data_IF_419392101995
#
_entry.id   IF_419392101995
#
_cell.length_a   1.000
_cell.length_b   1.000
_cell.length_c   1.000
_cell.angle_alpha   90.00
_cell.angle_beta   90.00
_cell.angle_gamma   90.00
#
_symmetry.space_group_name_H-M   'P 1'
#
loop_
_entity.id
_entity.type
_entity.pdbx_description
1 polymer ?
#
# COMPACT_ATOMS: atom_id res chain seq x y z
N UNK A 1 -25.78 10.93 -13.79
CA UNK A 1 -24.97 9.22 -13.09
C UNK A 1 -23.68 9.69 -12.24
N UNK A 2 -24.05 9.39 -10.97
CA UNK A 2 -23.02 9.30 -10.16
C UNK A 2 -21.87 7.94 -10.95
N UNK A 3 -20.76 8.52 -11.22
CA UNK A 3 -19.40 7.50 -11.35
C UNK A 3 -19.21 6.76 -10.34
N UNK A 4 -19.90 5.38 -10.44
CA UNK A 4 -20.33 4.41 -9.98
C UNK A 4 -18.20 3.71 -9.91
N UNK A 5 -17.59 4.57 -9.31
CA UNK A 5 -16.07 3.81 -9.12
C UNK A 5 -15.92 3.34 -8.30
N UNK A 6 -14.83 2.21 -7.97
CA UNK A 6 -14.24 1.46 -6.91
C UNK A 6 -14.14 2.73 -5.77
N UNK A 7 -13.64 3.71 -5.81
CA UNK A 7 -13.64 4.46 -4.47
C UNK A 7 -15.00 5.05 -3.69
N UNK A 8 -16.10 5.26 -4.78
CA UNK A 8 -17.06 6.46 -4.83
C UNK A 8 -18.17 4.65 -4.00
N UNK A 9 -17.80 3.87 -4.36
CA UNK A 9 -18.44 2.43 -3.98
C UNK A 9 -17.80 2.33 -2.43
N UNK A 10 -16.74 2.34 -2.47
CA UNK A 10 -15.90 2.06 -1.32
C UNK A 10 -16.49 2.86 -0.14
N UNK A 11 -16.56 4.23 0.08
CA UNK A 11 -16.96 5.04 0.79
C UNK A 11 -18.18 5.11 1.18
N UNK A 12 -19.34 4.79 0.22
CA UNK A 12 -20.48 4.91 0.02
C UNK A 12 -20.84 3.59 1.14
N UNK A 13 -20.44 2.37 1.12
CA UNK A 13 -20.90 1.64 1.80
C UNK A 13 -20.36 1.64 3.30
N UNK A 14 -18.74 1.94 2.99
CA UNK A 14 -18.06 2.16 4.46
C UNK A 14 -19.10 3.24 5.53
N UNK A 15 -19.87 3.88 4.79
CA UNK A 15 -20.32 5.16 5.59
C UNK A 15 -21.68 4.33 6.23
N UNK A 16 -22.32 3.38 5.63
CA UNK A 16 -23.53 2.57 5.76
C UNK A 16 -23.37 1.75 6.24
N UNK A 17 -21.96 0.77 6.43
CA UNK A 17 -21.94 0.09 6.65
C UNK A 17 -22.33 -1.18 5.88
N UNK A 18 -22.71 -1.43 5.00
CA UNK A 18 -23.33 -2.16 4.23
C UNK A 18 -22.67 -3.47 4.30
N UNK A 19 -23.31 -4.78 4.46
CA UNK A 19 -22.52 -6.12 4.56
C UNK A 19 -23.01 -6.34 3.35
N UNK A 20 -22.12 -7.51 3.03
CA UNK A 20 -22.28 -8.26 1.24
C UNK A 20 -21.81 -7.30 -0.49
N UNK A 21 -21.35 -6.12 0.10
CA UNK A 21 -21.16 -4.99 -0.70
C UNK A 21 -19.54 -5.21 -1.32
N UNK A 22 -19.01 -4.77 -2.27
CA UNK A 22 -17.36 -4.91 -2.31
C UNK A 22 -16.28 -4.25 -1.16
N UNK A 23 -16.92 -3.59 -0.43
CA UNK A 23 -16.05 -2.99 0.55
C UNK A 23 -16.02 -4.23 1.67
N UNK A 24 -17.63 -4.61 2.20
CA UNK A 24 -17.21 -5.97 3.29
C UNK A 24 -16.58 -6.74 2.54
N UNK A 25 -16.24 -7.33 1.12
CA UNK A 25 -15.52 -8.51 0.63
C UNK A 25 -14.46 -8.08 0.84
N UNK A 26 -13.82 -6.97 0.24
CA UNK A 26 -12.43 -6.60 0.61
C UNK A 26 -11.91 -6.49 1.90
N UNK A 27 -12.48 -6.16 3.02
CA UNK A 27 -12.14 -5.75 4.05
C UNK A 27 -11.52 -6.99 4.60
N UNK A 28 -12.76 -8.14 4.49
CA UNK A 28 -12.46 -9.79 4.63
C UNK A 28 -11.24 -9.99 4.09
N UNK A 29 -11.04 -10.52 2.66
CA UNK A 29 -9.92 -10.81 1.84
C UNK A 29 -9.10 -9.69 2.36
N UNK A 30 -8.81 -9.04 1.95
CA UNK A 30 -7.30 -8.15 2.81
C UNK A 30 -7.09 -8.91 3.36
N UNK A 31 -7.68 -8.38 4.99
CA UNK A 31 -7.11 -8.84 6.28
C UNK A 31 -6.67 -10.47 6.49
N UNK A 32 -7.98 -11.34 5.85
CA UNK A 32 -7.50 -12.22 5.86
C UNK A 32 -6.42 -13.10 5.19
N UNK A 33 -5.62 -12.77 3.87
CA UNK A 33 -4.87 -13.09 2.64
C UNK A 33 -3.49 -12.24 3.59
N UNK A 34 -3.47 -10.81 3.68
CA UNK A 34 -2.38 -10.45 3.87
C UNK A 34 -1.95 -10.89 5.41
N UNK A 35 -2.87 -11.03 6.63
CA UNK A 35 -2.84 -12.04 8.17
C UNK A 35 -1.67 -13.43 7.60
N UNK A 36 -2.55 -14.27 6.76
CA UNK A 36 -1.96 -15.60 6.63
C UNK A 36 -0.73 -15.63 6.08
N UNK A 37 -0.39 -14.54 4.76
CA UNK A 37 0.33 -14.71 4.44
C UNK A 37 1.70 -14.10 5.45
N UNK A 38 1.65 -13.90 6.41
CA UNK A 38 2.30 -13.59 7.68
C UNK A 38 2.58 -14.68 8.57
N UNK A 39 1.62 -15.82 8.76
CA UNK A 39 1.65 -16.69 9.71
C UNK A 39 0.31 -17.19 10.81
N UNK A 40 -0.53 -15.86 9.94
CA UNK A 40 -1.94 -16.32 10.90
C UNK A 40 -2.90 -17.39 10.95
N UNK A 41 -3.34 -17.35 11.88
CA UNK A 41 -3.95 -19.38 11.77
C UNK A 41 -5.28 -19.10 11.21
N UNK A 42 -6.01 -17.98 11.44
CA UNK A 42 -7.53 -17.80 11.57
C UNK A 42 -7.82 -17.79 10.01
N UNK A 43 -9.42 -18.82 9.99
CA UNK A 43 -9.28 -18.87 8.75
C UNK A 43 -10.21 -17.73 8.29
N UNK A 44 -11.06 -17.92 6.91
CA UNK A 44 -11.37 -16.54 5.89
C UNK A 44 -12.71 -16.64 7.15
N UNK A 45 -13.15 -17.75 7.43
CA UNK A 45 -14.42 -17.24 7.93
C UNK A 45 -14.48 -16.48 9.43
N UNK A 46 -13.84 -17.43 10.21
CA UNK A 46 -13.31 -16.29 11.59
C UNK A 46 -12.51 -14.84 11.13
N UNK A 47 -11.87 -14.41 10.13
CA UNK A 47 -12.22 -13.03 9.79
C UNK A 47 -13.23 -12.26 9.51
N UNK A 48 -14.13 -13.15 8.57
CA UNK A 48 -15.07 -12.55 8.57
C UNK A 48 -15.69 -12.62 9.68
N UNK A 49 -16.16 -13.83 10.68
CA UNK A 49 -16.93 -13.21 12.07
C UNK A 49 -16.43 -12.11 12.65
N UNK A 50 -15.07 -12.30 12.86
CA UNK A 50 -14.31 -10.84 13.56
C UNK A 50 -15.05 -9.75 12.65
N UNK A 51 -14.45 -9.18 11.56
CA UNK A 51 -15.60 -7.90 10.84
C UNK A 51 -16.90 -7.67 11.22
N UNK A 52 -17.83 -8.99 11.13
CA UNK A 52 -18.95 -8.94 11.01
C UNK A 52 -19.70 -8.72 12.81
N UNK A 53 -19.05 -9.50 13.95
CA UNK A 53 -19.92 -9.84 14.75
C UNK A 53 -19.07 -8.76 15.99
N UNK A 54 -17.71 -8.59 15.38
CA UNK A 54 -16.25 -8.11 16.79
C UNK A 54 -16.23 -8.83 17.76
N UNK A 55 -16.72 -10.18 17.42
CA UNK A 55 -16.58 -11.51 18.59
C UNK A 55 -15.70 -12.86 17.25
N UNK A 56 -14.85 -13.95 17.92
CA UNK A 56 -14.10 -14.71 17.35
C UNK A 56 -14.77 -16.22 17.08
N UNK A 57 -16.24 -15.88 17.66
CA UNK A 57 -16.57 -17.47 16.97
C UNK A 57 -16.47 -18.72 18.62
N UNK A 58 -16.50 -19.67 18.27
CA UNK A 58 -16.20 -20.77 19.19
C UNK A 58 -14.89 -21.52 18.92
N UNK A 59 -13.77 -21.36 17.82
CA UNK A 59 -12.81 -22.06 17.74
C UNK A 59 -11.85 -21.14 18.13
N UNK A 60 -10.84 -21.67 18.55
CA UNK A 60 -9.49 -20.86 19.67
C UNK A 60 -8.87 -19.93 18.59
N UNK A 61 -8.59 -18.90 18.64
CA UNK A 61 -7.92 -18.59 18.34
C UNK A 61 -6.47 -17.52 18.70
N UNK A 62 -5.16 -17.30 18.37
CA UNK A 62 -4.44 -16.61 18.87
C UNK A 62 -5.02 -15.32 19.00
N UNK A 63 -4.85 -14.31 20.40
CA UNK A 63 -4.98 -13.04 20.54
C UNK A 63 -4.65 -12.22 19.61
N UNK A 64 -3.39 -12.40 19.00
CA UNK A 64 -2.22 -12.03 18.50
C UNK A 64 -3.01 -11.54 16.78
N UNK A 65 -3.30 -12.93 16.58
CA UNK A 65 -4.28 -12.92 14.93
C UNK A 65 -5.53 -12.18 15.11
N UNK A 66 -5.97 -11.98 16.19
CA UNK A 66 -7.28 -11.18 16.54
C UNK A 66 -7.01 -10.10 16.02
N UNK A 67 -6.26 -9.48 17.26
CA UNK A 67 -6.22 -7.92 17.45
C UNK A 67 -4.97 -7.16 16.02
N UNK A 68 -4.48 -7.89 15.41
CA UNK A 68 -3.17 -7.67 13.81
C UNK A 68 -4.79 -8.04 12.89
N UNK A 69 -5.96 -8.68 12.89
CA UNK A 69 -6.85 -8.23 11.64
C UNK A 69 -8.06 -7.37 12.25
N UNK A 70 -8.40 -7.21 13.56
CA UNK A 70 -8.98 -6.04 13.78
C UNK A 70 -8.28 -4.72 13.28
N UNK A 71 -7.09 -4.71 13.45
CA UNK A 71 -5.71 -3.45 13.43
C UNK A 71 -5.54 -3.25 11.75
N UNK A 72 -5.89 -4.47 10.60
CA UNK A 72 -5.74 -4.31 9.01
C UNK A 72 -7.26 -3.58 8.70
N UNK A 73 -7.95 -4.23 9.64
CA UNK A 73 -9.09 -3.48 9.27
C UNK A 73 -9.53 -2.24 9.11
N UNK A 74 -8.89 -1.47 10.37
CA UNK A 74 -8.41 0.08 10.58
C UNK A 74 -7.42 0.42 9.77
N UNK A 75 -6.52 -0.12 9.26
CA UNK A 75 -5.67 0.27 8.61
C UNK A 75 -6.45 0.69 6.97
N UNK A 76 -6.91 -0.38 6.74
CA UNK A 76 -7.96 -0.29 5.76
C UNK A 76 -8.76 0.82 5.36
N UNK A 77 -9.31 0.80 6.29
CA UNK A 77 -10.27 2.62 6.06
C UNK A 77 -9.35 3.18 6.70
N UNK A 78 -8.31 3.54 7.02
CA UNK A 78 -7.72 4.94 6.93
C UNK A 78 -6.79 5.14 5.61
N UNK A 79 -6.35 3.94 4.54
CA UNK A 79 -5.99 4.11 3.60
C UNK A 79 -6.81 4.96 2.40
N UNK A 80 -8.69 4.06 1.98
CA UNK A 80 -9.43 4.72 1.58
C UNK A 80 -9.95 6.29 2.30
N UNK A 81 -9.98 6.75 3.30
CA UNK A 81 -9.77 7.81 3.73
C UNK A 81 -8.69 9.15 3.19
N UNK A 82 -7.55 8.05 3.01
CA UNK A 82 -6.71 8.99 2.78
C UNK A 82 -5.53 8.66 1.43
N UNK A 83 -6.50 8.06 0.51
CA UNK A 83 -6.12 7.75 -0.64
C UNK A 83 -5.28 8.48 -1.45
N UNK A 84 -5.39 9.66 -1.38
CA UNK A 84 -5.26 10.91 -2.28
C UNK A 84 -3.83 11.54 -1.60
N UNK A 85 -3.43 11.16 -0.11
CA UNK A 85 -2.58 12.03 0.62
C UNK A 85 -1.00 11.02 -0.09
N UNK A 86 -0.06 12.06 -0.26
CA UNK A 86 1.06 11.94 -0.82
C UNK A 86 1.85 10.72 0.15
N UNK A 87 2.92 9.29 0.34
CA UNK A 87 3.41 8.89 0.82
C UNK A 87 4.41 9.60 1.03
N UNK A 88 4.68 9.57 3.48
CA UNK A 88 5.70 10.20 3.45
C UNK A 88 6.23 9.30 4.87
N UNK A 89 7.28 9.58 5.36
CA UNK A 89 7.82 8.82 6.66
C UNK A 89 6.96 8.25 7.68
N UNK A 90 6.50 9.80 7.72
CA UNK A 90 4.97 9.67 8.99
C UNK A 90 3.69 8.97 8.73
N UNK A 91 3.44 8.57 7.45
CA UNK A 91 2.24 7.91 6.73
C UNK A 91 2.60 6.76 6.74
N UNK A 92 3.84 5.95 6.35
CA UNK A 92 4.57 4.92 7.04
C UNK A 92 4.20 4.34 8.23
N UNK A 93 4.84 5.14 8.91
CA UNK A 93 4.88 5.09 10.02
C UNK A 93 3.75 4.83 11.08
N UNK A 94 2.62 5.85 10.58
CA UNK A 94 1.19 5.76 11.35
C UNK A 94 0.43 4.73 11.10
N UNK A 95 1.08 4.14 9.70
CA UNK A 95 -0.05 2.77 8.86
C UNK A 95 0.58 1.40 10.19
N UNK A 96 1.85 1.30 10.09
CA UNK A 96 2.67 0.62 11.26
C UNK A 96 1.74 0.75 12.21
N UNK A 97 2.25 1.72 13.08
CA UNK A 97 1.35 2.10 14.20
C UNK A 97 0.24 1.61 14.63
N UNK A 98 -0.75 1.54 13.72
CA UNK A 98 -2.18 1.07 13.59
C UNK A 98 -2.27 -0.40 13.28
N UNK A 99 -1.34 -1.11 12.58
CA UNK A 99 -1.52 -2.78 12.55
C UNK A 99 -0.87 -3.03 13.43
N UNK A 100 0.03 -2.64 14.34
CA UNK A 100 1.00 -3.31 15.07
C UNK A 100 0.60 -2.54 17.13
N UNK A 101 -0.05 -1.53 16.85
CA UNK A 101 -0.84 -1.64 18.31
C UNK A 101 -1.63 -2.61 19.04
N UNK A 102 -1.24 -2.91 19.92
CA UNK A 102 -1.65 -3.61 21.08
C UNK A 102 -1.35 -4.89 20.37
N UNK A 103 -0.61 -5.89 20.41
CA UNK A 103 0.16 -6.93 19.66
C UNK A 103 1.12 -6.71 20.66
N UNK A 104 1.32 -8.32 21.23
CA UNK A 104 2.72 -8.82 22.28
C UNK A 104 3.57 -8.25 21.53
N UNK A 105 4.68 -8.23 20.35
CA UNK A 105 5.35 -7.30 20.04
C UNK A 105 5.87 -6.10 20.11
N UNK A 106 4.17 -5.29 20.48
CA UNK A 106 4.24 -4.23 21.16
C UNK A 106 4.92 -3.62 22.22
N UNK A 107 4.52 -4.75 23.29
CA UNK A 107 5.57 -4.96 24.53
C UNK A 107 6.88 -5.13 24.89
N UNK A 108 7.45 -5.70 23.69
CA UNK A 108 8.90 -5.77 23.45
C UNK A 108 9.94 -4.87 23.66
N UNK A 109 10.57 -4.49 24.44
CA UNK A 109 11.33 -3.30 24.52
C UNK A 109 12.09 -3.21 22.90
N UNK A 110 12.95 -3.94 22.34
CA UNK A 110 13.11 -3.83 20.87
C UNK A 110 12.15 -3.30 19.56
N UNK A 111 10.78 -3.63 20.03
CA UNK A 111 10.06 -3.31 19.12
C UNK A 111 9.08 -1.98 19.11
N UNK A 112 9.58 -0.99 18.53
CA UNK A 112 9.03 0.36 18.71
C UNK A 112 7.88 0.45 17.56
N UNK A 113 7.06 0.78 17.90
CA UNK A 113 5.34 0.46 17.47
C UNK A 113 5.24 1.74 16.51
N UNK A 114 5.06 1.87 15.47
CA UNK A 114 5.67 2.99 14.56
C UNK A 114 6.54 3.89 14.24
N UNK A 115 7.59 2.99 14.14
CA UNK A 115 9.03 3.66 14.16
C UNK A 115 9.87 3.08 13.91
N UNK A 116 11.33 3.11 13.14
CA UNK A 116 11.76 2.56 12.79
C UNK A 116 12.83 1.62 13.73
N UNK A 117 13.15 0.30 13.44
CA UNK A 117 13.70 -0.96 13.76
C UNK A 117 14.95 -0.23 14.51
N UNK A 118 15.34 -0.49 15.71
CA UNK A 118 16.59 -0.07 16.32
C UNK A 118 17.57 -1.26 16.31
N UNK A 119 17.59 -2.94 15.77
CA UNK A 119 18.15 -3.80 15.70
C UNK A 119 18.44 -4.30 14.17
N UNK A 120 19.50 -5.17 14.34
CA UNK A 120 19.28 -5.83 12.70
C UNK A 120 18.60 -7.02 12.66
N UNK A 121 18.20 -7.29 11.45
CA UNK A 121 17.23 -8.76 11.52
C UNK A 121 17.41 -9.14 9.51
N UNK A 122 16.90 -10.15 9.76
CA UNK A 122 16.94 -10.61 8.76
C UNK A 122 15.68 -11.13 7.77
N UNK A 123 15.65 -11.33 7.08
CA UNK A 123 14.25 -12.27 5.94
C UNK A 123 14.67 -13.20 5.29
N UNK A 124 14.36 -14.12 5.44
CA UNK A 124 15.04 -15.54 5.30
C UNK A 124 16.61 -15.44 5.82
N UNK A 125 17.25 -15.95 4.54
CA UNK A 125 18.71 -15.53 4.58
C UNK A 125 18.81 -14.10 3.87
N UNK A 126 18.47 -12.90 3.85
CA UNK A 126 18.76 -12.07 2.67
C UNK A 126 19.26 -10.94 4.73
N UNK A 127 20.07 -9.91 4.64
CA UNK A 127 20.52 -9.15 5.44
C UNK A 127 19.60 -7.92 5.09
N UNK A 128 18.56 -7.13 5.45
CA UNK A 128 17.83 -5.87 5.52
C UNK A 128 18.55 -4.79 5.42
N UNK A 129 18.16 -3.76 5.21
CA UNK A 129 19.13 -2.10 5.76
C UNK A 129 19.37 -2.29 7.33
N UNK A 130 20.45 -1.45 7.46
CA UNK A 130 20.85 -1.80 8.91
C UNK A 130 20.26 -0.92 9.33
N UNK A 131 19.64 -0.56 10.66
CA UNK A 131 19.14 0.60 11.53
C UNK A 131 19.11 1.93 11.34
N UNK A 132 20.91 1.84 11.20
CA UNK A 132 20.89 3.62 10.85
C UNK A 132 21.20 4.10 9.47
N UNK A 133 20.61 3.56 8.82
CA UNK A 133 20.29 3.79 7.44
C UNK A 133 19.05 3.64 6.80
N UNK A 134 18.00 2.90 8.21
CA UNK A 134 16.63 2.96 7.14
C UNK A 134 15.87 4.56 7.20
N UNK A 135 15.96 5.20 7.95
CA UNK A 135 15.47 6.58 7.89
C UNK A 135 16.10 6.83 6.40
N UNK A 136 17.58 7.29 6.05
CA UNK A 136 17.93 7.51 5.45
C UNK A 136 17.30 6.65 3.64
N UNK A 137 17.37 5.59 3.67
CA UNK A 137 16.77 4.77 2.25
C UNK A 137 15.69 4.79 2.15
N UNK A 138 14.56 4.79 2.82
CA UNK A 138 13.20 5.27 3.34
C UNK A 138 13.21 6.63 2.57
N UNK A 139 13.80 8.11 3.09
CA UNK A 139 13.75 9.19 2.22
C UNK A 139 14.05 8.99 0.81
N UNK A 140 15.67 8.18 0.40
CA UNK A 140 15.56 8.09 -0.58
C UNK A 140 14.90 7.56 -1.65
N UNK A 141 14.07 6.29 -0.98
CA UNK A 141 12.67 5.60 -2.01
C UNK A 141 11.93 6.59 -2.00
N UNK A 142 11.37 7.43 -1.38
CA UNK A 142 10.71 8.06 -1.45
C UNK A 142 10.61 9.29 -2.04
N UNK A 143 11.90 10.02 -1.91
CA UNK A 143 12.04 11.05 -3.43
C UNK A 143 12.26 10.53 -4.71
N UNK A 144 12.91 9.21 -4.87
CA UNK A 144 12.92 8.56 -6.19
C UNK A 144 11.52 8.47 -6.64
N UNK A 145 10.45 7.74 -5.68
CA UNK A 145 8.94 7.15 -6.32
C UNK A 145 8.19 8.74 -6.56
N UNK A 146 8.55 9.82 -6.09
CA UNK A 146 7.73 10.93 -5.54
C UNK A 146 7.95 12.02 -7.10
N UNK A 147 9.37 11.65 -7.63
CA UNK A 147 10.00 12.62 -8.56
C UNK A 147 8.92 11.99 -9.68
N UNK A 148 8.39 11.19 -10.06
CA UNK A 148 7.11 10.93 -11.37
C UNK A 148 5.79 11.76 -10.87
N UNK A 149 5.51 12.36 -12.03
CA UNK A 149 4.21 12.83 -11.89
C UNK A 149 2.90 11.73 -12.01
N UNK A 150 3.26 10.65 -12.42
CA UNK A 150 2.55 9.82 -12.81
C UNK A 150 3.09 8.38 -12.16
N UNK A 151 2.54 7.45 -11.58
CA UNK A 151 3.07 6.64 -11.25
C UNK A 151 2.17 5.11 -12.11
N UNK A 152 3.38 4.38 -12.74
CA UNK A 152 2.64 3.16 -13.51
C UNK A 152 2.43 2.12 -12.39
N UNK A 153 2.13 1.17 -12.83
CA UNK A 153 1.39 -0.29 -12.19
C UNK A 153 2.89 -0.29 -11.55
N UNK A 154 4.30 -0.99 -12.37
CA UNK A 154 5.46 -1.64 -12.22
C UNK A 154 6.37 -0.44 -11.51
N UNK A 155 5.98 0.86 -11.26
CA UNK A 155 6.66 1.64 -10.33
C UNK A 155 6.48 1.53 -8.65
N UNK A 156 4.70 1.26 -8.78
CA UNK A 156 4.18 0.58 -7.09
C UNK A 156 4.67 -0.56 -6.88
N UNK A 157 5.36 -1.38 -7.85
CA UNK A 157 5.80 -2.90 -7.88
C UNK A 157 7.19 -2.58 -7.41
N UNK A 158 7.94 -1.71 -8.18
CA UNK A 158 9.29 -1.48 -7.58
C UNK A 158 9.36 -0.78 -6.57
N UNK A 159 8.51 0.68 -5.76
CA UNK A 159 8.62 0.74 -4.61
C UNK A 159 8.13 -0.22 -3.75
N UNK A 160 7.15 -0.96 -4.12
CA UNK A 160 6.91 -2.00 -2.60
C UNK A 160 8.53 -3.61 -2.43
N UNK A 161 8.80 -3.56 -3.62
CA UNK A 161 10.13 -4.54 -3.54
C UNK A 161 11.36 -3.98 -2.67
N UNK A 162 11.42 -2.53 -3.19
CA UNK A 162 12.62 -1.46 -2.76
C UNK A 162 11.76 -1.49 -1.04
N UNK A 163 11.45 -1.50 -0.46
CA UNK A 163 10.36 -1.28 0.91
C UNK A 163 10.47 -2.64 1.30
N UNK A 164 9.95 -3.54 0.93
CA UNK A 164 10.81 -4.99 1.88
C UNK A 164 11.94 -5.44 1.70
N UNK A 165 12.81 -4.63 0.95
CA UNK A 165 14.55 -4.78 0.97
C UNK A 165 14.83 -3.94 1.98
N UNK A 166 14.36 -2.91 2.16
CA UNK A 166 14.76 -1.75 3.69
C UNK A 166 14.28 -2.74 4.79
N UNK A 167 13.21 -3.03 4.94
CA UNK A 167 12.17 -3.41 5.84
C UNK A 167 12.36 -3.04 7.04
N UNK A 168 11.58 -1.52 7.18
CA UNK A 168 11.95 -0.90 8.22
C UNK A 168 11.95 -1.00 9.56
N UNK A 169 10.95 -1.53 9.74
CA UNK A 169 10.21 -1.89 11.25
C UNK A 169 11.02 -3.69 11.74
N UNK A 170 10.65 -3.43 13.42
CA UNK A 170 10.78 -4.68 13.52
C UNK A 170 10.34 -6.14 12.78
N UNK A 171 8.47 -5.83 13.00
CA UNK A 171 7.47 -6.44 12.47
C UNK A 171 6.80 -5.87 12.10
N UNK A 172 6.43 -6.52 10.77
CA UNK A 172 4.78 -6.07 10.06
C UNK A 172 5.41 -5.49 9.04
N UNK A 173 6.38 -5.66 8.12
CA UNK A 173 6.58 -5.22 7.15
C UNK A 173 5.77 -5.56 5.82
N UNK A 174 5.84 -6.48 5.69
CA UNK A 174 5.00 -6.81 4.65
C UNK A 174 3.57 -6.34 4.71
N UNK A 175 3.27 -6.77 5.99
CA UNK A 175 1.51 -5.80 5.73
C UNK A 175 1.71 -4.80 5.56
N UNK A 176 2.65 -3.84 6.25
CA UNK A 176 2.13 -2.53 5.74
C UNK A 176 2.80 -1.76 4.32
N UNK A 177 4.00 -2.86 4.06
CA UNK A 177 4.21 -2.60 2.15
C UNK A 177 2.53 -3.16 1.63
N UNK A 178 2.06 -4.50 1.35
CA UNK A 178 0.90 -4.19 1.13
C UNK A 178 -0.32 -3.73 0.79
N UNK A 179 -0.39 -2.84 2.46
CA UNK A 179 -1.14 -1.79 2.78
C UNK A 179 -1.26 -0.72 1.89
N UNK A 180 0.40 0.12 2.08
CA UNK A 180 0.51 0.88 0.78
C UNK A 180 0.43 0.22 -0.59
N UNK A 181 0.93 -0.51 -1.25
CA UNK A 181 0.66 -0.63 -2.33
C UNK A 181 -0.81 -0.89 -2.59
N UNK A 182 -1.49 -1.37 -2.15
CA UNK A 182 -3.11 -0.75 -2.44
C UNK A 182 -3.73 0.58 -2.36
N UNK A 183 -2.89 1.20 -1.03
CA UNK A 183 -3.47 2.57 -1.12
C UNK A 183 -2.48 3.73 -2.59
N UNK A 184 -1.73 3.46 -3.20
CA UNK A 184 -0.57 3.53 -4.33
C UNK A 184 -1.84 3.62 -5.62
N UNK A 185 -1.90 1.98 -5.51
CA UNK A 185 -2.93 1.70 -6.44
C UNK A 185 -3.99 2.70 -6.86
N UNK A 186 -4.75 2.77 -5.38
CA UNK A 186 -5.99 3.95 -5.54
C UNK A 186 -5.90 5.16 -6.14
N UNK A 187 -4.38 5.71 -5.81
CA UNK A 187 -4.09 6.92 -5.85
C UNK A 187 -3.61 7.14 -7.07
N UNK A 188 -3.23 6.30 -8.02
CA UNK A 188 -3.07 6.53 -9.15
C UNK A 188 -3.75 6.07 -10.10
N UNK A 189 -5.10 5.78 -10.01
CA UNK A 189 -5.91 5.36 -10.70
C UNK A 189 -5.82 4.01 -11.44
N UNK A 190 -5.20 3.37 -10.83
CA UNK A 190 -5.11 1.80 -11.29
C UNK A 190 -5.89 0.54 -10.32
N UNK A 191 -6.36 -0.17 -10.72
CA UNK A 191 -7.16 -1.30 -10.25
C UNK A 191 -6.45 -1.92 -9.05
N UNK A 192 -6.47 -1.66 -7.84
CA UNK A 192 -5.98 -2.69 -6.72
C UNK A 192 -5.73 -3.85 -7.05
N UNK A 193 -5.24 -4.33 -5.85
CA UNK A 193 -5.52 -5.82 -5.80
C UNK A 193 -4.96 -6.44 -4.76
N UNK A 194 -5.21 -7.86 -4.31
CA UNK A 194 -4.97 -8.27 -3.10
C UNK A 194 -3.85 -9.64 -3.70
N UNK A 195 -3.42 -9.80 -3.06
CA UNK A 195 -1.86 -11.18 -2.79
C UNK A 195 -2.65 -12.25 -1.74
N UNK A 196 -2.98 -13.61 -2.33
CA UNK A 196 -3.70 -14.26 -1.69
C UNK A 196 -2.69 -15.14 -1.51
N UNK A 197 -2.80 -15.83 -0.54
CA UNK A 197 -2.32 -17.04 0.07
C UNK A 197 -1.74 -18.40 -0.72
N UNK A 198 -2.61 -18.07 -1.35
CA UNK A 198 -2.25 -19.34 -2.74
C UNK A 198 -1.32 -19.14 -3.33
N UNK A 199 -0.98 -17.74 -3.58
CA UNK A 199 0.19 -17.24 -4.77
C UNK A 199 0.99 -16.61 -3.78
N UNK A 200 1.16 -16.55 -2.47
CA UNK A 200 2.50 -16.57 -1.18
C UNK A 200 4.12 -16.99 -1.69
N UNK A 201 4.13 -18.22 -2.34
CA UNK A 201 5.23 -18.81 -2.87
C UNK A 201 5.92 -17.34 -4.18
N UNK A 202 5.01 -17.54 -4.82
CA UNK A 202 5.30 -16.80 -6.15
C UNK A 202 5.74 -15.33 -6.07
N UNK A 203 4.79 -14.94 -5.27
CA UNK A 203 5.03 -13.47 -4.95
C UNK A 203 6.35 -12.98 -3.73
N UNK A 204 6.89 -13.93 -3.26
CA UNK A 204 8.23 -14.45 -2.19
C UNK A 204 8.94 -14.68 -3.03
N UNK A 205 9.16 -15.45 -4.19
CA UNK A 205 10.31 -15.50 -5.44
C UNK A 205 10.33 -14.42 -6.17
N UNK A 206 9.12 -14.00 -5.95
CA UNK A 206 9.19 -12.71 -7.59
C UNK A 206 10.10 -11.59 -6.52
N UNK A 207 9.61 -10.85 -5.31
CA UNK A 207 10.17 -10.07 -4.23
C UNK A 207 11.62 -10.61 -4.51
N UNK A 208 11.92 -12.05 -3.97
CA UNK A 208 13.59 -12.11 -3.96
C UNK A 208 14.57 -11.73 -5.60
N UNK A 209 14.11 -12.27 -6.31
CA UNK A 209 14.58 -11.73 -7.82
C UNK A 209 14.23 -10.50 -8.07
N UNK A 210 13.15 -9.36 -8.15
CA UNK A 210 13.32 -8.18 -8.25
C UNK A 210 14.42 -7.52 -7.31
N UNK A 211 14.72 -7.72 -6.07
CA UNK A 211 15.63 -7.92 -4.86
C UNK A 211 17.17 -7.59 -5.34
N UNK A 212 17.03 -8.77 -5.68
CA UNK A 212 18.46 -9.21 -6.51
C UNK A 212 19.41 -9.07 -7.61
N UNK A 213 18.08 -8.16 -8.21
CA UNK A 213 18.53 -7.88 -9.58
C UNK A 213 18.01 -9.24 -10.79
N UNK A 214 17.66 -9.77 -10.64
CA UNK A 214 17.11 -10.81 -11.63
C UNK A 214 15.65 -10.45 -12.15
N UNK A 215 15.09 -11.53 -12.75
CA UNK A 215 13.58 -11.44 -13.25
C UNK A 215 12.98 -10.65 -12.73
N UNK A 216 12.29 -9.40 -12.87
CA UNK A 216 11.18 -9.01 -12.29
C UNK A 216 9.72 -9.55 -13.13
N UNK A 217 9.91 -10.63 -14.06
CA UNK A 217 8.17 -10.86 -14.58
C UNK A 217 7.91 -11.72 -13.45
N UNK A 218 8.36 -12.80 -12.43
CA UNK A 218 7.29 -13.44 -11.49
C UNK A 218 6.81 -12.14 -10.42
N UNK A 219 7.01 -11.52 -9.86
CA UNK A 219 6.57 -10.76 -9.35
C UNK A 219 5.48 -9.72 -10.05
N UNK A 220 5.56 -9.10 -11.08
CA UNK A 220 4.85 -8.67 -12.16
C UNK A 220 3.82 -9.40 -12.70
N UNK A 221 4.09 -10.81 -12.62
CA UNK A 221 2.86 -11.82 -13.29
C UNK A 221 2.28 -12.12 -12.22
N UNK A 222 2.54 -12.66 -10.83
CA UNK A 222 2.06 -12.42 -9.81
C UNK A 222 0.84 -11.58 -9.39
N UNK A 223 1.52 -10.56 -9.11
CA UNK A 223 0.57 -9.03 -9.02
C UNK A 223 -0.07 -8.73 -10.36
N UNK A 224 -0.07 -8.73 -11.81
CA UNK A 224 -0.64 -8.64 -12.93
C UNK A 224 -1.84 -10.27 -12.31
N UNK A 225 -1.80 -10.90 -12.38
CA UNK A 225 -2.97 -11.92 -12.31
C UNK A 225 -3.69 -11.91 -11.18
N UNK A 226 -3.43 -11.58 -9.57
CA UNK A 226 -4.07 -10.95 -9.18
C UNK A 226 -4.91 -9.76 -9.20
N UNK A 227 -4.61 -8.58 -10.33
CA UNK A 227 -5.02 -7.54 -10.67
C UNK A 227 -6.31 -7.92 -11.31
N UNK A 228 -5.98 -8.64 -12.15
CA UNK A 228 -7.20 -9.60 -13.49
C UNK A 228 -8.35 -10.06 -12.35
N UNK A 229 -8.18 -10.13 -11.21
CA UNK A 229 -9.58 -11.42 -10.36
C UNK A 229 -9.75 -9.92 -9.75
N UNK A 230 -8.88 -8.96 -9.39
CA UNK A 230 -9.95 -8.28 -9.20
C UNK A 230 -10.75 -7.61 -10.10
N UNK A 231 -10.24 -7.03 -11.22
CA UNK A 231 -11.21 -6.92 -12.19
C UNK A 231 -12.75 -7.85 -12.63
N UNK A 232 -12.46 -8.74 -12.21
CA UNK A 232 -13.86 -10.06 -12.15
C UNK A 232 -14.79 -9.03 -11.47
N UNK A 233 -13.68 -8.65 -9.90
CA UNK A 233 -14.71 -8.45 -8.82
C UNK A 233 -15.42 -6.98 -9.17
N UNK A 234 -14.67 -6.18 -9.70
CA UNK A 234 -15.54 -5.31 -10.01
C UNK A 234 -16.39 -4.95 -11.08
N UNK A 235 -16.21 -6.02 -11.82
CA UNK A 235 -17.39 -6.24 -12.94
C UNK A 235 -18.56 -7.29 -12.46
N UNK A 236 -18.50 -7.86 -11.25
CA UNK A 236 -19.66 -8.72 -10.60
C UNK A 236 -20.13 -7.71 -10.00
N UNK A 237 -19.73 -6.41 -9.20
CA UNK A 237 -20.17 -5.03 -8.67
C UNK A 237 -20.67 -3.73 -9.25
N UNK A 238 -20.47 -4.38 -11.01
CA UNK A 238 -20.67 -3.42 -11.87
C UNK A 238 -20.31 -2.47 -12.01
N UNK A 239 -18.73 -2.03 -11.41
CA UNK A 239 -17.72 -0.80 -11.30
C UNK A 239 -16.81 -0.60 -12.01
N UNK A 240 -17.16 0.74 -12.89
CA UNK A 240 -16.31 1.48 -13.80
C UNK A 240 -15.34 2.25 -13.35
N UNK A 241 -14.38 1.68 -13.11
CA UNK A 241 -13.04 2.51 -12.78
C UNK A 241 -12.78 2.83 -11.71
N UNK A 242 -11.52 3.52 -10.94
CA UNK A 242 -11.23 3.25 -9.78
C UNK A 242 -11.56 4.58 -8.76
N UNK A 243 -11.29 5.53 -9.51
CA UNK A 243 -11.70 7.16 -9.07
C UNK A 243 -12.72 7.91 -9.91
N UNK A 244 -13.36 8.92 -9.50
CA UNK A 244 -14.19 9.46 -10.28
C UNK A 244 -13.26 10.25 -11.28
N UNK A 245 -13.71 10.62 -12.35
CA UNK A 245 -13.45 11.53 -13.60
C UNK A 245 -13.43 13.22 -13.27
N UNK A 246 -14.34 13.23 -12.52
CA UNK A 246 -13.92 14.45 -12.04
C UNK A 246 -12.71 15.18 -10.92
N UNK A 247 -12.64 13.87 -10.37
CA UNK A 247 -11.27 14.37 -9.58
C UNK A 247 -9.91 13.94 -10.78
N UNK A 248 -9.95 13.31 -12.00
CA UNK A 248 -8.93 12.69 -12.81
C UNK A 248 -8.96 14.02 -13.56
N UNK A 249 -9.84 14.83 -14.14
CA UNK A 249 -9.78 15.81 -14.94
C UNK A 249 -9.14 17.06 -13.96
N UNK A 250 -9.48 17.04 -12.84
CA UNK A 250 -8.44 18.39 -11.50
C UNK A 250 -7.40 17.62 -11.70
N UNK A 251 -6.70 16.68 -11.39
CA UNK A 251 -5.37 16.48 -11.46
C UNK A 251 -5.01 16.50 -12.13
N UNK A 252 -5.32 16.33 -13.63
CA UNK A 252 -4.80 16.61 -14.87
C UNK A 252 -4.37 17.84 -14.95
N UNK A 253 -5.66 18.78 -14.91
CA UNK A 253 -5.51 20.36 -14.82
C UNK A 253 -4.54 20.62 -13.84
N UNK A 254 -4.20 20.37 -12.52
CA UNK A 254 -3.21 20.54 -11.86
C UNK A 254 -1.67 20.14 -12.18
N UNK A 255 -1.70 19.13 -12.55
CA UNK A 255 -0.42 18.67 -13.19
C UNK A 255 -0.08 19.49 -14.47
N UNK A 256 -0.97 20.06 -15.53
CA UNK A 256 -0.84 20.62 -16.38
C UNK A 256 -0.41 22.25 -16.14
N UNK A 257 -1.06 22.29 -15.09
CA UNK A 257 -0.71 23.77 -14.76
C UNK A 257 0.82 24.06 -13.94
N UNK A 258 1.31 23.05 -13.44
CA UNK A 258 2.43 22.57 -12.90
C UNK A 258 3.68 22.45 -13.49
N UNK A 259 3.39 21.71 -14.70
CA UNK A 259 4.01 21.44 -16.42
C UNK A 259 4.52 23.16 -16.89
N UNK A 260 3.34 23.63 -16.70
CA UNK A 260 3.26 24.57 -17.74
C UNK A 260 4.35 25.80 -16.92
N UNK A 261 3.93 26.00 -15.21
CA UNK A 261 4.62 27.12 -14.62
C UNK A 261 6.40 26.57 -14.53
N UNK A 262 6.67 25.35 -14.64
CA UNK A 262 8.07 24.98 -14.64
C UNK A 262 8.66 25.28 -15.59
N UNK A 263 8.20 24.98 -17.62
CA UNK A 263 7.91 25.61 -18.43
C UNK A 263 8.60 27.04 -18.64
N UNK A 264 7.78 27.68 -18.31
CA UNK A 264 7.87 29.48 -18.02
C UNK A 264 9.04 29.78 -17.19
N UNK A 265 9.56 29.09 -16.19
CA UNK A 265 10.41 29.68 -15.60
C UNK A 265 11.73 29.09 -16.00
N UNK A 266 12.06 28.14 -16.84
CA UNK A 266 13.48 27.84 -17.57
C UNK A 266 13.60 29.00 -18.83
N UNK A 267 12.30 29.00 -19.00
CA UNK A 267 12.28 30.04 -20.26
C UNK A 267 12.71 31.37 -19.87
N UNK A 268 12.38 32.59 -18.58
CA UNK A 268 12.72 33.56 -18.19
C UNK A 268 14.08 33.14 -17.47
N UNK A 269 14.53 32.45 -17.13
CA UNK A 269 16.51 31.92 -16.42
C UNK A 269 17.55 32.15 -17.76
N UNK A 270 16.63 31.70 -19.14
CA UNK A 270 17.81 31.55 -20.10
C UNK A 270 17.89 33.40 -20.66
N UNK A 271 16.85 33.89 -20.44
CA UNK A 271 16.57 35.12 -21.15
C UNK A 271 17.48 36.04 -20.50
N UNK A 272 17.18 36.39 -19.25
CA UNK A 272 18.38 36.89 -18.18
C UNK A 272 20.14 36.62 -18.45
N UNK A 273 20.15 35.32 -19.07
CA UNK A 273 21.39 34.86 -19.21
C UNK A 273 22.46 35.71 -20.61
N UNK A 274 21.36 36.34 -21.13
CA UNK A 274 21.68 37.07 -22.39
C UNK A 274 22.30 38.06 -22.54
N UNK A 275 21.85 38.92 -21.41
CA UNK A 275 22.25 40.58 -21.42
C UNK A 275 23.44 40.49 -21.11
N UNK A 276 24.59 40.34 -21.16
CA UNK A 276 25.49 40.74 -20.78
C UNK A 276 26.13 42.05 -21.55
N UNK A 277 26.29 43.04 -21.45
CA UNK A 277 26.76 44.53 -21.81
C UNK A 277 28.57 44.18 -22.39
N UNK A 278 28.58 43.64 -23.41
CA UNK A 278 30.21 44.29 -24.20
C UNK A 278 30.20 45.87 -23.48
N UNK A 279 31.71 45.76 -22.73
CA UNK A 279 32.51 46.93 -23.36
C UNK A 279 33.61 47.34 -22.29
#
# INVERSE_FOLDING_TARGET
MTDRTLLTVLKAEKSRRHNNGIYHKLQIDFAYNSNHIEGSKLSHDQTRYIFDTKTVGIEPAHVDDIIETVNHFRCFDYIIDTYDKPLTPDYIKNIHRMLKTGTMSSDLPEAIIGDYKKYNNYVADMKTTSPKNVDKEINKLLKEYSSRSNQTFDDILDFHAQYEKIHPFYDGNGRTGRLIMFKECLRNDIVPFIITDDYKMLYYRGLKEWQTGGEKGYLRDTCGLMQDQMNDILKYFEIQGVIPKSKKRKQLEDETEVMYNNITKHSTNDADKKKTPGE
#
